data_IF_537768402661
#
_entry.id   IF_537768402661
#
_cell.length_a   1.000
_cell.length_b   1.000
_cell.length_c   1.000
_cell.angle_alpha   90.00
_cell.angle_beta   90.00
_cell.angle_gamma   90.00
#
_symmetry.space_group_name_H-M   'P 1'
#
loop_
_entity.id
_entity.type
_entity.pdbx_description
1 polymer ?
#
# COMPACT_ATOMS: atom_id res chain seq x y z
N UNK A 1 -15.39 63.39 4.74
CA UNK A 1 -14.90 63.08 3.68
C UNK A 1 -14.27 61.59 3.23
N UNK A 2 -14.63 61.09 1.95
CA UNK A 2 -15.85 60.82 1.53
C UNK A 2 -14.72 59.35 0.47
N UNK A 3 -15.59 57.90 0.37
CA UNK A 3 -16.91 57.52 0.73
C UNK A 3 -16.33 55.41 0.94
N UNK A 4 -16.82 54.80 1.36
CA UNK A 4 -18.18 54.37 2.20
C UNK A 4 -19.11 53.71 0.56
N UNK A 5 -19.38 52.81 0.46
CA UNK A 5 -20.54 52.24 -0.54
C UNK A 5 -20.02 50.72 -0.06
N UNK A 6 -21.64 50.27 0.92
CA UNK A 6 -21.56 48.82 1.21
C UNK A 6 -23.07 48.33 0.86
N UNK A 7 -23.09 47.43 0.26
CA UNK A 7 -24.13 46.75 -0.60
C UNK A 7 -24.54 45.45 -0.30
N UNK A 8 -25.34 45.38 0.82
CA UNK A 8 -26.56 44.77 1.09
C UNK A 8 -27.82 44.46 0.52
N UNK A 9 -28.25 43.58 -0.17
CA UNK A 9 -29.48 43.07 -0.21
C UNK A 9 -30.43 41.73 0.27
N UNK A 10 -31.51 42.32 0.53
CA UNK A 10 -32.16 41.54 2.03
C UNK A 10 -33.76 41.24 1.47
N UNK A 11 -34.19 39.78 1.72
CA UNK A 11 -35.44 39.79 2.25
C UNK A 11 -36.57 39.50 0.78
N UNK A 12 -37.26 38.92 0.61
CA UNK A 12 -38.55 37.75 0.88
C UNK A 12 -39.40 37.29 0.29
N UNK A 13 -40.24 36.44 0.81
CA UNK A 13 -40.87 35.48 0.13
C UNK A 13 -42.57 36.03 -0.18
N UNK A 14 -43.38 35.57 -1.55
CA UNK A 14 -45.15 35.17 -1.14
C UNK A 14 -45.16 33.97 -2.63
N UNK A 15 -45.45 32.59 -2.47
CA UNK A 15 -47.33 32.35 -2.50
C UNK A 15 -47.23 32.63 -3.91
N UNK A 16 -48.00 32.51 -4.40
CA UNK A 16 -49.44 31.33 -4.28
C UNK A 16 -50.03 30.93 -5.45
N UNK A 17 -50.60 29.66 -5.10
CA UNK A 17 -51.75 29.19 -5.49
C UNK A 17 -52.59 28.35 -7.01
N UNK A 18 -52.85 27.22 -7.32
CA UNK A 18 -53.67 26.92 -7.90
C UNK A 18 -54.50 27.23 -9.28
N UNK A 19 -54.74 26.43 -10.33
CA UNK A 19 -56.04 26.10 -10.81
C UNK A 19 -55.94 24.62 -11.18
N UNK A 20 -57.02 24.41 -11.06
CA UNK A 20 -57.75 23.04 -11.37
C UNK A 20 -58.69 23.00 -13.10
N UNK A 21 -58.48 21.94 -14.19
CA UNK A 21 -59.65 21.80 -14.94
C UNK A 21 -59.65 20.80 -15.18
N UNK A 22 -60.71 20.10 -15.41
CA UNK A 22 -61.69 19.06 -15.75
C UNK A 22 -61.89 18.82 -16.91
N UNK A 23 -62.79 17.74 -17.55
CA UNK A 23 -63.32 16.94 -18.66
C UNK A 23 -62.13 16.96 -19.97
N UNK A 24 -62.90 16.16 -20.59
CA UNK A 24 -63.55 14.95 -21.04
C UNK A 24 -63.50 13.66 -21.17
N UNK A 25 -64.09 12.60 -21.31
CA UNK A 25 -63.54 11.33 -22.20
C UNK A 25 -63.84 11.13 -23.69
N UNK A 26 -63.08 10.16 -24.48
CA UNK A 26 -63.85 9.68 -25.55
C UNK A 26 -63.33 7.80 -25.40
N UNK A 27 -64.17 7.20 -25.62
CA UNK A 27 -63.41 5.97 -25.75
C UNK A 27 -63.01 5.78 -27.67
N UNK A 28 -62.26 4.56 -28.19
CA UNK A 28 -62.70 3.53 -28.87
C UNK A 28 -61.39 2.98 -29.49
N UNK A 29 -61.73 1.38 -28.92
CA UNK A 29 -60.91 -0.10 -29.64
C UNK A 29 -59.41 -0.05 -30.44
N UNK A 30 -59.08 -1.69 -30.26
CA UNK A 30 -59.07 -2.56 -30.72
C UNK A 30 -57.09 -2.16 -30.45
N UNK A 31 -56.28 -3.44 -30.08
CA UNK A 31 -55.01 -3.47 -29.62
C UNK A 31 -53.78 -4.16 -30.28
N UNK A 32 -52.70 -4.23 -29.26
CA UNK A 32 -51.82 -4.78 -30.24
C UNK A 32 -51.17 -5.13 -28.47
N UNK A 33 -50.66 -6.44 -28.07
CA UNK A 33 -49.94 -6.95 -28.40
C UNK A 33 -48.65 -6.61 -28.26
N UNK A 34 -47.62 -7.39 -27.77
CA UNK A 34 -46.33 -6.91 -28.28
C UNK A 34 -45.70 -5.34 -27.77
N UNK A 35 -45.43 -5.56 -26.24
CA UNK A 35 -44.18 -4.52 -25.95
C UNK A 35 -43.62 -4.32 -23.91
N UNK A 36 -43.59 -5.84 -23.99
CA UNK A 36 -43.61 -6.51 -22.09
C UNK A 36 -41.79 -6.69 -22.49
N UNK A 37 -40.92 -6.82 -23.43
CA UNK A 37 -39.81 -7.18 -23.85
C UNK A 37 -38.07 -6.61 -23.56
N UNK A 38 -38.85 -4.87 -23.70
CA UNK A 38 -37.82 -4.16 -23.81
C UNK A 38 -37.84 -3.28 -22.33
N UNK A 39 -38.08 -3.46 -21.08
CA UNK A 39 -37.79 -2.99 -20.10
C UNK A 39 -36.88 -3.84 -18.90
N UNK A 40 -36.78 -4.94 -19.09
CA UNK A 40 -35.70 -5.74 -18.27
C UNK A 40 -34.35 -5.47 -18.77
N UNK A 41 -34.26 -5.40 -20.59
CA UNK A 41 -32.97 -5.36 -20.62
C UNK A 41 -32.51 -3.49 -20.60
N UNK A 42 -33.01 -2.42 -20.41
CA UNK A 42 -32.76 -1.28 -19.82
C UNK A 42 -32.26 -1.50 -18.49
N UNK A 43 -33.32 -2.00 -17.51
CA UNK A 43 -33.15 -2.15 -16.12
C UNK A 43 -31.66 -2.12 -16.11
N UNK A 44 -31.07 -3.47 -16.65
CA UNK A 44 -29.66 -4.13 -16.49
C UNK A 44 -28.98 -3.57 -16.67
N UNK A 45 -28.93 -2.46 -18.10
CA UNK A 45 -27.76 -1.94 -18.71
C UNK A 45 -27.81 -0.37 -17.88
N UNK A 46 -28.57 -0.16 -17.25
CA UNK A 46 -28.67 1.45 -15.95
C UNK A 46 -28.35 0.95 -14.83
N UNK A 47 -28.22 -0.31 -14.24
CA UNK A 47 -27.62 -1.27 -13.21
C UNK A 47 -26.16 -1.41 -13.22
N UNK A 48 -25.93 -1.41 -14.59
CA UNK A 48 -24.24 -1.40 -14.77
C UNK A 48 -23.73 -0.16 -15.06
N UNK A 49 -24.23 0.94 -16.19
CA UNK A 49 -24.08 2.32 -15.80
C UNK A 49 -23.31 2.70 -14.83
N UNK A 50 -24.44 2.35 -13.69
CA UNK A 50 -24.26 2.96 -12.36
C UNK A 50 -23.26 2.40 -11.58
N UNK A 51 -22.84 1.05 -11.70
CA UNK A 51 -21.88 0.38 -11.18
C UNK A 51 -20.54 0.72 -11.92
N UNK A 52 -20.31 0.92 -12.76
CA UNK A 52 -19.16 1.48 -13.33
C UNK A 52 -18.93 3.55 -13.06
N UNK A 53 -19.85 3.95 -13.11
CA UNK A 53 -19.96 4.82 -11.86
C UNK A 53 -18.98 4.97 -10.31
N UNK A 54 -19.68 4.07 -9.93
CA UNK A 54 -19.12 3.85 -8.68
C UNK A 54 -17.74 3.05 -8.27
N UNK A 55 -17.46 2.33 -9.33
CA UNK A 55 -15.80 2.18 -9.94
C UNK A 55 -15.15 3.35 -10.12
N UNK A 56 -15.62 4.61 -10.84
CA UNK A 56 -14.60 5.56 -10.94
C UNK A 56 -14.60 6.35 -9.82
N UNK A 57 -15.85 6.74 -9.22
CA UNK A 57 -15.66 7.46 -7.69
C UNK A 57 -14.58 6.52 -6.68
N UNK A 58 -14.39 4.88 -6.41
CA UNK A 58 -13.00 4.62 -5.93
C UNK A 58 -11.64 4.75 -6.54
N UNK A 59 -12.04 4.93 -7.77
CA UNK A 59 -10.49 5.59 -8.18
C UNK A 59 -10.18 7.01 -7.77
N UNK A 60 -11.30 7.79 -8.41
CA UNK A 60 -11.52 9.30 -8.06
C UNK A 60 -10.66 9.38 -6.71
N UNK A 61 -11.33 8.51 -5.58
CA UNK A 61 -11.03 8.58 -4.23
C UNK A 61 -9.66 8.06 -3.32
N UNK A 62 -9.11 7.11 -4.31
CA UNK A 62 -7.78 6.84 -4.18
C UNK A 62 -6.73 7.81 -4.62
N UNK A 63 -6.97 8.07 -5.71
CA UNK A 63 -5.95 9.23 -6.35
C UNK A 63 -5.92 10.26 -5.27
N UNK A 64 -7.50 10.82 -4.54
CA UNK A 64 -7.63 11.86 -3.33
C UNK A 64 -7.07 11.75 -2.47
N UNK A 65 -6.76 10.23 -1.71
CA UNK A 65 -5.88 10.07 -0.72
C UNK A 65 -4.28 10.02 -1.19
N UNK A 66 -3.86 9.27 -2.32
CA UNK A 66 -2.50 9.33 -2.84
C UNK A 66 -2.25 10.60 -2.60
N UNK A 67 -3.07 11.91 -2.93
CA UNK A 67 -2.44 13.34 -2.86
C UNK A 67 -2.75 13.61 -1.40
N UNK A 68 -3.71 13.45 -0.53
CA UNK A 68 -3.17 13.94 0.44
C UNK A 68 -1.83 13.66 1.74
N UNK A 69 -1.52 11.92 1.27
CA UNK A 69 -0.71 11.38 1.64
C UNK A 69 0.49 11.93 1.30
N UNK A 70 0.75 12.28 -0.03
CA UNK A 70 1.89 13.21 -0.68
C UNK A 70 2.03 14.65 -0.16
N UNK A 71 0.98 15.44 0.32
CA UNK A 71 0.71 16.66 1.05
C UNK A 71 1.47 16.11 2.40
N UNK A 72 0.68 16.09 2.94
CA UNK A 72 1.37 14.65 4.20
C UNK A 72 2.66 14.86 4.54
N UNK A 73 3.57 14.34 3.60
CA UNK A 73 5.05 13.80 3.77
C UNK A 73 5.68 15.00 3.21
N UNK A 74 5.27 15.87 2.30
CA UNK A 74 6.25 17.13 2.54
C UNK A 74 5.79 18.18 3.57
N UNK A 75 5.07 18.24 4.42
CA UNK A 75 4.48 19.47 5.34
C UNK A 75 5.30 18.92 6.04
N UNK A 76 4.65 17.53 7.07
CA UNK A 76 5.59 16.56 7.98
C UNK A 76 7.22 16.82 8.02
N UNK A 77 7.59 16.73 6.67
CA UNK A 77 9.20 17.15 6.36
C UNK A 77 9.60 18.67 6.91
N UNK A 78 8.89 19.52 6.51
CA UNK A 78 8.81 20.79 6.47
C UNK A 78 8.68 21.37 8.40
N UNK A 79 7.79 21.05 9.03
CA UNK A 79 7.34 21.04 10.18
C UNK A 79 8.91 20.03 10.88
N UNK A 80 9.19 18.99 10.57
CA UNK A 80 10.34 18.73 11.19
C UNK A 80 11.38 19.38 11.06
N UNK A 81 12.02 19.91 10.00
CA UNK A 81 13.40 20.41 9.47
C UNK A 81 13.20 21.91 9.81
N UNK A 82 11.92 22.42 10.15
CA UNK A 82 11.78 24.00 10.73
C UNK A 82 11.64 23.84 12.11
N UNK A 83 11.56 22.73 13.07
CA UNK A 83 11.15 22.54 14.19
C UNK A 83 9.94 23.60 15.04
N UNK A 84 8.63 23.29 13.69
CA UNK A 84 7.33 23.92 13.94
C UNK A 84 6.81 22.90 14.69
N UNK A 85 6.57 22.99 16.23
CA UNK A 85 5.84 22.24 16.96
C UNK A 85 4.42 22.53 16.56
N UNK A 86 3.57 23.75 15.88
CA UNK A 86 2.60 24.14 16.13
C UNK A 86 1.97 23.26 14.29
N UNK A 87 2.90 23.44 13.09
CA UNK A 87 2.73 22.48 12.56
C UNK A 87 2.88 21.47 12.17
N UNK A 88 3.41 20.72 12.82
CA UNK A 88 3.57 19.26 13.50
C UNK A 88 2.27 18.72 13.96
N UNK A 89 1.79 19.78 15.17
CA UNK A 89 0.55 19.19 15.93
C UNK A 89 -0.58 19.37 14.99
N UNK A 90 -0.56 20.06 13.87
CA UNK A 90 -1.50 20.35 13.05
C UNK A 90 -2.06 18.97 12.15
N UNK A 91 -0.78 18.53 12.11
CA UNK A 91 -0.72 16.80 10.95
C UNK A 91 -1.21 16.16 11.92
N UNK A 92 -0.81 15.82 13.22
CA UNK A 92 -1.01 15.09 14.52
C UNK A 92 -2.93 15.03 14.41
N UNK A 93 -3.46 15.83 14.59
CA UNK A 93 -4.85 16.32 14.76
C UNK A 93 -5.84 16.06 13.49
N UNK A 94 -4.94 16.28 12.55
CA UNK A 94 -4.96 15.77 10.76
C UNK A 94 -5.30 14.51 10.31
N UNK A 95 -4.73 13.60 11.49
CA UNK A 95 -4.89 12.37 10.93
C UNK A 95 -5.66 11.36 11.01
N UNK A 96 -6.98 11.43 11.96
CA UNK A 96 -8.48 11.30 12.34
C UNK A 96 -9.14 11.45 10.65
N UNK A 97 -8.70 12.82 9.73
CA UNK A 97 -8.86 12.62 8.59
C UNK A 97 -8.85 11.73 7.61
N UNK A 98 -8.39 11.35 7.67
CA UNK A 98 -7.27 10.65 6.68
C UNK A 98 -8.13 9.20 7.05
N UNK A 99 -7.93 8.77 8.03
CA UNK A 99 -8.35 7.52 8.98
C UNK A 99 -10.35 7.32 8.40
N UNK A 100 -10.96 8.62 8.86
CA UNK A 100 -12.32 8.43 8.13
C UNK A 100 -12.49 8.18 6.50
N UNK A 101 -11.40 9.10 6.06
CA UNK A 101 -11.80 9.01 4.56
C UNK A 101 -11.21 7.50 4.16
N UNK A 102 -10.14 7.14 4.90
CA UNK A 102 -10.10 5.56 4.40
C UNK A 102 -10.88 4.65 4.72
N UNK A 103 -11.71 4.64 6.19
CA UNK A 103 -12.57 3.69 6.13
C UNK A 103 -14.32 4.18 5.62
N UNK A 104 -14.54 5.45 5.01
CA UNK A 104 -15.30 5.44 3.97
C UNK A 104 -15.24 4.78 2.58
N UNK A 105 -13.74 4.63 2.57
CA UNK A 105 -13.46 4.31 0.96
C UNK A 105 -13.84 2.75 0.41
N UNK A 106 -12.73 2.11 2.22
CA UNK A 106 -12.77 0.96 2.18
C UNK A 106 -14.75 -0.16 2.00
N UNK A 107 -15.23 1.14 2.87
CA UNK A 107 -16.91 0.05 3.21
C UNK A 107 -17.73 0.66 1.62
N UNK A 108 -17.26 1.34 0.86
CA UNK A 108 -17.73 1.85 -0.78
C UNK A 108 -17.26 0.06 -1.27
N UNK A 109 -15.92 0.21 -1.45
CA UNK A 109 -15.46 -1.01 -1.68
C UNK A 109 -16.16 -2.76 -1.25
N UNK A 110 -16.54 -2.56 0.11
CA UNK A 110 -17.22 -3.86 0.43
C UNK A 110 -18.43 -3.83 -0.34
N UNK A 111 -19.06 -2.42 0.08
CA UNK A 111 -20.35 -2.54 -0.97
C UNK A 111 -20.62 -3.11 -2.09
N UNK A 112 -19.66 -2.76 -3.02
CA UNK A 112 -19.46 -2.80 -4.38
C UNK A 112 -19.39 -4.70 -4.61
N UNK A 113 -18.08 -5.17 -3.98
CA UNK A 113 -18.44 -6.59 -3.76
C UNK A 113 -19.84 -7.39 -3.07
N UNK A 114 -20.45 -6.74 -2.05
CA UNK A 114 -21.08 -7.35 -1.19
C UNK A 114 -23.12 -7.33 -2.74
N UNK A 115 -22.90 -6.16 -3.32
CA UNK A 115 -24.04 -5.82 -3.95
C UNK A 115 -23.88 -6.02 -5.74
N UNK A 116 -22.90 -6.58 -5.73
CA UNK A 116 -22.47 -6.83 -7.38
C UNK A 116 -21.94 -8.11 -7.78
N UNK A 117 -22.09 -8.67 -8.76
CA UNK A 117 -21.17 -9.80 -9.37
C UNK A 117 -20.01 -9.51 -10.16
N UNK A 118 -19.04 -8.72 -9.73
CA UNK A 118 -17.71 -7.95 -10.42
C UNK A 118 -17.40 -9.25 -11.22
N UNK A 119 -17.33 -9.53 -12.46
CA UNK A 119 -16.32 -9.83 -13.52
C UNK A 119 -14.98 -9.46 -12.77
N UNK A 120 -14.14 -11.05 -13.96
CA UNK A 120 -12.68 -11.19 -12.88
C UNK A 120 -11.87 -9.73 -12.81
N UNK A 121 -11.71 -8.66 -14.04
CA UNK A 121 -11.03 -7.55 -13.99
C UNK A 121 -11.51 -6.48 -12.61
N UNK A 122 -12.89 -6.56 -12.90
CA UNK A 122 -13.47 -5.40 -11.72
C UNK A 122 -13.09 -5.80 -10.13
N UNK A 123 -13.25 -7.24 -9.95
CA UNK A 123 -13.18 -7.89 -8.92
C UNK A 123 -11.62 -7.78 -8.38
N UNK A 124 -10.48 -7.48 -9.37
CA UNK A 124 -9.38 -7.52 -8.94
C UNK A 124 -9.19 -6.07 -8.91
N UNK A 125 -9.78 -5.06 -9.39
CA UNK A 125 -9.76 -3.50 -9.09
C UNK A 125 -9.81 -3.53 -7.67
N UNK A 126 -11.47 -3.92 -7.30
CA UNK A 126 -11.81 -3.60 -5.76
C UNK A 126 -10.93 -4.33 -4.88
N UNK A 127 -10.68 -5.44 -5.34
CA UNK A 127 -9.09 -5.70 -4.08
C UNK A 127 -8.20 -5.12 -4.37
N UNK A 128 -7.36 -4.46 -5.48
CA UNK A 128 -6.68 -3.85 -5.53
C UNK A 128 -6.57 -2.19 -4.82
N UNK A 129 -7.45 -2.04 -4.55
CA UNK A 129 -7.94 -0.96 -4.32
C UNK A 129 -7.96 -0.95 -2.14
N UNK A 130 -8.60 -2.02 -2.09
CA UNK A 130 -8.66 -2.11 -0.45
C UNK A 130 -7.27 -2.29 -0.08
N UNK A 131 -6.61 -2.94 -1.11
CA UNK A 131 -4.81 -2.89 -0.82
C UNK A 131 -3.93 -1.40 -0.53
N UNK A 132 -4.51 -0.80 -1.57
CA UNK A 132 -3.56 0.89 -1.98
C UNK A 132 -4.07 1.49 -0.43
N UNK A 133 -5.62 1.72 -0.40
CA UNK A 133 -6.26 1.98 0.92
C UNK A 133 -5.27 2.05 2.19
N UNK A 134 -4.94 0.87 2.35
CA UNK A 134 -4.18 0.57 3.54
C UNK A 134 -2.56 0.74 3.69
N UNK A 135 -2.21 0.99 2.57
CA UNK A 135 -0.78 1.00 2.20
C UNK A 135 -0.57 2.35 2.36
N UNK A 136 -1.44 3.28 1.85
CA UNK A 136 -1.55 4.92 2.31
C UNK A 136 -1.76 5.49 3.17
N UNK A 137 -2.66 4.76 4.30
CA UNK A 137 -2.43 5.11 5.13
C UNK A 137 -2.06 5.00 5.80
N UNK A 138 -1.15 4.03 6.28
CA UNK A 138 0.29 3.28 7.01
C UNK A 138 1.26 4.57 6.68
N UNK A 139 1.32 4.66 5.41
CA UNK A 139 1.82 5.73 4.87
C UNK A 139 1.85 7.47 5.39
N UNK A 140 0.90 7.75 5.26
CA UNK A 140 0.32 8.85 6.57
C UNK A 140 0.83 9.15 7.59
N UNK A 141 0.28 7.67 8.31
CA UNK A 141 0.72 7.19 9.95
C UNK A 141 2.44 7.35 10.16
N UNK A 142 3.14 7.08 9.31
CA UNK A 142 4.69 7.33 9.54
C UNK A 142 5.08 8.62 8.93
N UNK A 143 4.13 9.38 8.72
CA UNK A 143 5.08 10.67 8.54
C UNK A 143 4.02 11.35 10.22
N UNK A 144 3.26 11.53 10.42
CA UNK A 144 2.58 11.63 11.81
C UNK A 144 3.56 10.75 12.73
N UNK A 145 4.16 9.96 12.65
CA UNK A 145 4.89 9.32 13.74
C UNK A 145 6.69 9.90 13.35
N UNK A 146 6.75 10.77 12.43
CA UNK A 146 7.72 11.97 11.96
C UNK A 146 7.57 12.99 12.85
N UNK A 147 6.28 13.16 13.04
CA UNK A 147 5.74 14.58 13.40
C UNK A 147 5.99 14.23 15.30
N UNK A 148 4.95 13.09 15.85
CA UNK A 148 5.49 12.67 16.93
C UNK A 148 6.79 12.48 17.37
N UNK A 149 7.89 12.36 16.36
CA UNK A 149 9.45 12.53 16.44
C UNK A 149 10.18 13.67 16.94
N UNK A 150 9.46 14.61 15.86
CA UNK A 150 9.56 16.15 15.94
C UNK A 150 10.02 16.96 17.69
N UNK A 151 8.84 16.28 17.93
CA UNK A 151 8.02 17.10 19.24
C UNK A 151 9.32 16.08 21.13
N UNK A 152 9.76 15.03 19.77
CA UNK A 152 10.53 14.51 21.13
C UNK A 152 12.28 15.08 20.52
N UNK A 153 12.73 15.54 19.64
CA UNK A 153 13.97 15.79 19.64
C UNK A 153 14.17 17.41 19.38
N UNK A 154 12.72 18.04 19.83
CA UNK A 154 12.93 19.63 19.61
C UNK A 154 13.76 20.27 20.07
N UNK A 155 15.05 20.09 20.80
CA UNK A 155 16.38 20.58 21.48
C UNK A 155 17.59 20.30 20.44
N UNK A 156 17.20 19.10 19.81
CA UNK A 156 18.26 18.69 18.53
C UNK A 156 18.71 19.76 17.51
N UNK A 157 19.56 20.26 17.40
CA UNK A 157 19.87 21.25 16.19
C UNK A 157 20.48 19.72 14.87
N UNK A 158 19.90 19.93 13.60
CA UNK A 158 20.16 20.04 12.56
C UNK A 158 21.65 20.22 11.97
N UNK A 159 22.73 19.42 11.71
CA UNK A 159 23.79 20.04 11.07
C UNK A 159 23.58 20.03 9.77
N UNK A 160 24.05 20.64 8.51
CA UNK A 160 23.80 20.93 7.22
C UNK A 160 23.74 19.98 6.89
N UNK A 161 24.21 18.55 6.70
CA UNK A 161 24.53 17.19 6.06
C UNK A 161 23.30 16.51 6.33
N UNK A 162 22.65 16.73 7.83
CA UNK A 162 21.69 15.81 8.45
C UNK A 162 20.41 16.38 7.82
N UNK A 163 20.49 17.65 8.11
CA UNK A 163 18.85 18.80 7.39
C UNK A 163 18.88 18.56 5.79
N UNK A 164 19.88 18.33 4.73
CA UNK A 164 19.98 18.20 3.44
C UNK A 164 19.21 16.58 2.79
N UNK A 165 20.22 15.59 4.20
CA UNK A 165 19.26 14.44 3.88
C UNK A 165 17.61 13.83 4.09
N UNK A 166 17.44 14.45 5.17
CA UNK A 166 16.06 14.42 5.77
C UNK A 166 14.97 15.03 4.61
N UNK A 167 15.41 16.57 3.63
CA UNK A 167 14.97 17.10 2.85
C UNK A 167 15.03 15.84 1.68
N UNK A 168 16.50 15.47 0.98
CA UNK A 168 15.94 14.56 0.18
C UNK A 168 15.23 13.81 0.60
N UNK A 169 15.23 12.73 1.60
CA UNK A 169 14.51 11.41 2.07
C UNK A 169 12.76 12.03 2.06
N UNK A 170 12.45 13.00 2.06
CA UNK A 170 11.24 13.58 2.16
C UNK A 170 10.61 13.65 0.80
N UNK A 171 11.42 14.31 -0.23
CA UNK A 171 11.41 14.60 -1.64
C UNK A 171 11.02 13.36 -2.13
N UNK A 172 12.14 12.31 -1.79
CA UNK A 172 11.76 11.06 -2.53
C UNK A 172 11.14 10.03 -2.29
N UNK A 173 10.37 10.46 -1.20
CA UNK A 173 9.07 9.60 -0.50
C UNK A 173 8.03 10.26 -0.87
N UNK A 174 7.82 11.38 -1.27
CA UNK A 174 6.32 12.14 -1.85
C UNK A 174 6.43 11.78 -3.59
N UNK A 175 7.98 11.49 -4.09
CA UNK A 175 7.99 11.09 -5.25
C UNK A 175 7.49 9.97 -5.85
N UNK A 176 7.77 8.61 -4.85
CA UNK A 176 7.78 7.25 -4.92
C UNK A 176 5.93 6.97 -4.65
N UNK A 177 5.78 7.83 -3.44
CA UNK A 177 4.08 7.28 -3.81
C UNK A 177 2.86 8.26 -4.92
N UNK A 178 3.64 9.17 -5.21
CA UNK A 178 3.31 9.87 -7.00
C UNK A 178 3.40 8.86 -7.85
N UNK A 179 4.56 8.20 -7.87
CA UNK A 179 4.83 7.20 -9.55
C UNK A 179 4.10 6.16 -8.77
N UNK A 180 3.79 5.46 -7.80
CA UNK A 180 2.75 4.78 -6.97
C UNK A 180 1.42 4.70 -7.66
N UNK A 181 0.96 5.54 -7.19
CA UNK A 181 -0.57 6.33 -7.72
C UNK A 181 -0.32 6.65 -8.89
N UNK A 182 0.45 7.08 -10.38
CA UNK A 182 0.17 7.18 -11.40
C UNK A 182 0.01 5.70 -12.15
N UNK A 183 0.89 4.92 -11.70
CA UNK A 183 0.99 3.94 -12.01
C UNK A 183 -0.48 3.12 -12.21
N UNK A 184 -1.21 3.40 -10.90
CA UNK A 184 -2.18 2.68 -10.56
C UNK A 184 -3.44 3.18 -11.72
N UNK A 185 -3.36 5.20 -11.66
CA UNK A 185 -4.33 5.89 -12.66
C UNK A 185 -4.18 5.28 -13.82
N UNK A 186 -3.00 4.96 -14.60
CA UNK A 186 -2.84 4.84 -16.16
C UNK A 186 -2.96 3.41 -16.11
N UNK A 187 -2.99 2.54 -15.37
CA UNK A 187 -2.78 0.86 -15.34
C UNK A 187 -1.38 0.74 -15.98
N UNK A 188 -0.25 1.81 -15.55
CA UNK A 188 0.69 1.07 -16.31
C UNK A 188 1.87 -0.08 -15.43
N UNK A 189 1.73 -1.23 -16.15
CA UNK A 189 2.44 -2.03 -15.12
C UNK A 189 4.43 -2.25 -15.80
N UNK A 190 4.34 -1.07 -16.46
CA UNK A 190 6.05 -0.59 -16.66
C UNK A 190 6.70 0.34 -15.07
N UNK A 191 5.44 1.48 -15.36
CA UNK A 191 6.00 2.09 -13.70
C UNK A 191 6.07 1.69 -12.60
N UNK A 192 5.16 0.23 -12.52
CA UNK A 192 4.60 -0.18 -11.40
C UNK A 192 5.58 -1.83 -11.23
N UNK A 193 6.38 -1.58 -12.10
CA UNK A 193 7.22 -2.59 -12.25
C UNK A 193 9.43 -1.79 -11.82
N UNK A 194 8.96 -0.71 -12.09
CA UNK A 194 10.07 0.05 -11.79
C UNK A 194 10.00 0.20 -10.32
N UNK A 195 9.12 0.80 -9.77
CA UNK A 195 9.36 1.60 -8.02
C UNK A 195 10.22 0.68 -7.40
N UNK A 196 10.61 -0.91 -7.94
CA UNK A 196 11.62 -1.30 -7.05
C UNK A 196 12.79 -0.74 -6.92
N UNK A 197 13.40 -0.71 -8.52
CA UNK A 197 14.74 0.17 -8.67
C UNK A 197 14.62 1.57 -8.37
N UNK A 198 13.42 2.05 -8.47
CA UNK A 198 13.27 3.71 -7.99
C UNK A 198 13.62 3.86 -6.11
N UNK A 199 13.18 2.69 -5.47
CA UNK A 199 13.47 3.10 -4.10
C UNK A 199 14.81 2.95 -3.49
N UNK A 200 15.11 2.07 -4.31
CA UNK A 200 16.92 2.02 -4.25
C UNK A 200 17.60 3.27 -3.62
N UNK A 201 17.15 4.60 -4.25
CA UNK A 201 17.61 5.70 -4.17
C UNK A 201 17.02 6.35 -2.58
N UNK A 202 16.08 5.98 -2.49
CA UNK A 202 15.36 6.29 -0.73
C UNK A 202 16.00 5.53 0.51
N UNK A 203 16.36 4.42 0.05
CA UNK A 203 17.66 3.03 0.88
C UNK A 203 18.74 3.99 0.65
N UNK A 204 19.70 4.41 -0.65
CA UNK A 204 20.95 4.77 -0.39
C UNK A 204 20.65 6.39 0.93
N UNK A 205 20.03 7.30 0.18
CA UNK A 205 19.73 8.08 1.41
C UNK A 205 19.57 8.17 2.76
N UNK A 206 18.57 6.68 3.19
CA UNK A 206 18.69 6.41 4.62
C UNK A 206 19.80 5.78 5.44
N UNK A 207 20.52 4.92 4.40
CA UNK A 207 21.71 5.04 5.18
C UNK A 207 23.24 5.62 5.36
N UNK A 208 22.59 6.92 4.06
CA UNK A 208 23.93 7.93 4.51
C UNK A 208 23.56 8.94 5.54
N UNK A 209 22.00 8.97 5.85
CA UNK A 209 21.51 9.21 7.11
C UNK A 209 22.33 8.93 8.18
N UNK A 210 21.71 7.28 8.83
CA UNK A 210 22.22 6.94 10.11
C UNK A 210 24.17 6.90 9.89
N UNK A 211 24.74 6.87 8.94
CA UNK A 211 26.05 6.87 8.84
C UNK A 211 26.27 8.48 9.08
N UNK A 212 25.64 9.87 8.64
CA UNK A 212 25.64 10.86 9.35
C UNK A 212 25.32 11.20 10.83
N UNK A 213 24.55 10.57 11.51
CA UNK A 213 23.61 10.38 12.71
C UNK A 213 25.47 10.02 13.75
N UNK A 214 25.70 8.71 12.89
CA UNK A 214 26.54 7.84 13.89
C UNK A 214 27.72 9.06 14.18
N UNK A 215 28.34 9.75 12.94
CA UNK A 215 29.75 10.78 13.20
C UNK A 215 29.15 11.81 13.92
N UNK A 216 28.44 12.52 13.85
CA UNK A 216 27.32 13.55 14.89
C UNK A 216 27.73 12.97 16.24
N UNK A 217 26.90 11.93 16.64
CA UNK A 217 27.33 11.28 18.17
C UNK A 217 28.59 10.99 18.30
N UNK A 218 29.73 10.81 17.74
CA UNK A 218 31.01 10.74 17.72
C UNK A 218 31.64 12.06 18.04
N UNK A 219 31.51 12.64 17.60
CA UNK A 219 31.97 14.62 17.52
C UNK A 219 30.98 14.85 18.86
N UNK A 220 30.44 14.05 19.89
CA UNK A 220 29.71 14.77 21.48
C UNK A 220 28.39 16.02 20.57
N UNK A 221 28.04 15.93 19.42
CA UNK A 221 27.43 16.81 19.17
C UNK A 221 25.76 16.67 19.69
N UNK A 222 25.75 14.84 19.91
CA UNK A 222 24.43 14.83 19.55
C UNK A 222 24.74 13.82 21.16
N UNK A 223 23.10 13.41 21.67
CA UNK A 223 23.41 12.39 22.88
C UNK A 223 22.70 11.32 22.31
N UNK A 224 22.77 10.39 22.99
CA UNK A 224 22.47 8.54 22.67
C UNK A 224 20.69 8.70 22.07
N UNK A 225 20.34 9.38 22.88
CA UNK A 225 18.39 9.51 22.88
C UNK A 225 18.17 10.01 21.24
N UNK A 226 18.81 11.29 21.45
CA UNK A 226 18.77 11.98 20.09
C UNK A 226 19.07 11.42 18.83
N UNK A 227 19.92 10.83 18.46
CA UNK A 227 20.34 9.55 17.80
C UNK A 227 19.62 8.40 17.46
N UNK A 228 18.88 7.68 18.67
CA UNK A 228 18.14 6.87 18.32
C UNK A 228 16.92 7.56 17.38
N UNK A 229 15.90 8.71 18.63
CA UNK A 229 15.02 9.25 17.45
C UNK A 229 15.22 9.82 16.06
N UNK A 230 16.53 10.08 15.86
CA UNK A 230 16.62 10.63 14.36
C UNK A 230 16.81 9.23 13.76
N UNK A 231 17.35 8.21 14.03
CA UNK A 231 17.27 6.80 13.37
C UNK A 231 16.12 6.49 13.16
N UNK A 232 15.11 6.45 13.61
CA UNK A 232 13.93 6.12 13.36
C UNK A 232 13.13 7.00 12.28
N UNK A 233 13.21 8.17 12.51
CA UNK A 233 12.83 9.55 11.36
C UNK A 233 13.73 8.53 9.97
N UNK A 234 14.46 8.35 9.59
CA UNK A 234 15.33 7.93 8.23
C UNK A 234 14.60 6.29 8.30
N UNK A 235 14.02 5.53 8.92
CA UNK A 235 13.58 4.43 9.23
C UNK A 235 11.76 4.48 9.18
N UNK A 236 10.90 5.37 8.84
CA UNK A 236 10.27 5.88 8.95
C UNK A 236 9.79 6.44 7.55
N UNK A 237 11.14 7.00 6.78
CA UNK A 237 10.92 7.40 5.30
C UNK A 237 10.92 6.09 4.44
N UNK A 238 12.11 5.30 4.82
CA UNK A 238 12.32 4.21 4.06
C UNK A 238 11.39 3.35 3.90
N UNK A 239 10.38 2.58 4.93
CA UNK A 239 8.81 2.73 4.98
C UNK A 239 7.93 3.11 4.08
N UNK A 240 7.78 4.44 4.22
CA UNK A 240 6.89 5.15 3.05
C UNK A 240 7.31 4.39 1.42
N UNK A 241 8.79 4.15 1.38
CA UNK A 241 9.61 3.67 -0.01
C UNK A 241 8.81 1.89 0.20
N UNK A 242 9.16 1.08 0.64
CA UNK A 242 8.30 -0.15 1.22
C UNK A 242 6.74 -0.06 0.76
N UNK A 243 5.95 0.73 1.16
CA UNK A 243 4.60 1.03 1.08
C UNK A 243 4.14 1.02 -0.64
N UNK A 244 5.47 2.44 -1.11
CA UNK A 244 4.96 2.70 -2.45
C UNK A 244 5.53 1.39 -3.71
N UNK A 245 6.55 0.64 -3.34
CA UNK A 245 7.13 -0.58 -4.12
C UNK A 245 5.69 -1.29 -3.65
N UNK A 246 5.34 -1.73 -2.79
CA UNK A 246 3.91 -3.10 -2.26
C UNK A 246 2.90 -2.54 -3.29
N UNK A 247 2.38 -0.95 -3.53
CA UNK A 247 1.26 -0.56 -4.58
C UNK A 247 1.81 -0.80 -5.52
N UNK A 248 2.71 -0.83 -5.92
CA UNK A 248 3.74 -1.31 -7.58
C UNK A 248 2.73 -2.28 -7.75
N UNK A 249 3.25 -3.81 -6.73
CA UNK A 249 2.99 -5.15 -6.72
C UNK A 249 1.63 -5.20 -7.17
N UNK A 250 0.68 -4.82 -6.57
CA UNK A 250 -0.94 -4.37 -6.38
C UNK A 250 -1.60 -3.91 -7.76
N UNK A 251 -0.83 -2.81 -8.34
CA UNK A 251 -1.07 -2.86 -9.72
C UNK A 251 -0.96 -3.82 -10.47
N UNK A 252 0.53 -4.57 -10.73
CA UNK A 252 1.13 -5.14 -11.46
C UNK A 252 0.00 -6.74 -11.28
N UNK A 253 -1.13 -6.95 -10.46
CA UNK A 253 -1.69 -7.86 -10.35
C UNK A 253 -3.16 -7.49 -10.57
N UNK A 254 -3.69 -6.24 -10.48
CA UNK A 254 -4.65 -5.61 -11.15
C UNK A 254 -4.88 -5.92 -12.67
N UNK A 255 -3.65 -5.42 -13.20
CA UNK A 255 -3.48 -5.61 -14.86
C UNK A 255 -3.59 -6.98 -15.06
N UNK A 256 -2.32 -7.58 -14.79
CA UNK A 256 -2.12 -8.92 -15.20
C UNK A 256 -2.32 -10.42 -15.24
N UNK A 257 -2.93 -10.08 -13.34
CA UNK A 257 -3.64 -11.14 -12.42
C UNK A 257 -2.52 -12.11 -12.03
N UNK A 258 -1.53 -11.84 -12.06
CA UNK A 258 -0.20 -12.40 -11.62
C UNK A 258 -0.24 -11.40 -10.41
N UNK A 259 0.71 -12.49 -8.95
CA UNK A 259 1.33 -11.41 -8.54
C UNK A 259 2.86 -11.96 -8.38
N UNK A 260 3.86 -10.60 -8.23
CA UNK A 260 5.52 -11.33 -8.06
C UNK A 260 5.68 -11.85 -6.82
N UNK A 261 6.40 -12.89 -7.31
CA UNK A 261 6.87 -14.19 -6.41
C UNK A 261 7.96 -13.39 -5.47
N UNK A 262 7.14 -13.48 -4.24
CA UNK A 262 7.95 -12.54 -3.01
C UNK A 262 9.18 -13.50 -2.59
N UNK A 263 10.60 -13.27 -2.72
CA UNK A 263 11.61 -13.92 -2.42
C UNK A 263 12.03 -14.91 -0.89
N UNK A 264 11.61 -14.36 -0.21
CA UNK A 264 11.20 -15.36 1.00
C UNK A 264 10.05 -16.87 0.79
N UNK A 265 8.99 -16.49 -0.04
CA UNK A 265 8.00 -17.61 -0.34
C UNK A 265 8.76 -18.52 -1.58
N UNK A 266 9.17 -17.79 -2.31
CA UNK A 266 10.51 -18.28 -3.23
C UNK A 266 11.24 -19.41 -2.42
N UNK A 267 11.90 -19.18 -1.85
CA UNK A 267 12.78 -19.67 -0.47
C UNK A 267 12.82 -20.28 -0.23
N UNK A 268 11.11 -20.57 0.49
CA UNK A 268 10.64 -21.73 1.24
C UNK A 268 10.09 -22.65 0.41
N UNK A 269 9.64 -22.56 -0.64
CA UNK A 269 9.05 -23.33 -1.94
C UNK A 269 10.85 -24.27 -2.61
N UNK A 270 11.54 -23.54 -2.59
CA UNK A 270 13.04 -23.88 -2.50
C UNK A 270 13.67 -25.22 -1.87
N UNK A 271 13.01 -24.94 -0.47
CA UNK A 271 13.40 -25.54 0.50
C UNK A 271 12.97 -26.47 1.07
N UNK A 272 11.38 -26.64 0.55
CA UNK A 272 10.47 -27.93 0.77
C UNK A 272 10.60 -28.53 0.17
N UNK A 273 11.07 -28.00 -1.48
CA UNK A 273 11.14 -29.32 -2.80
C UNK A 273 12.30 -29.87 -2.36
N UNK A 274 13.59 -28.94 -2.06
CA UNK A 274 14.74 -29.66 -1.57
C UNK A 274 14.51 -30.74 -0.27
N UNK A 275 13.77 -30.76 0.59
CA UNK A 275 13.10 -31.73 1.39
C UNK A 275 12.63 -32.80 1.20
N UNK A 276 11.84 -32.70 0.13
CA UNK A 276 11.05 -33.84 -0.67
C UNK A 276 11.84 -34.31 -1.56
N UNK A 277 12.86 -33.72 -2.37
CA UNK A 277 13.67 -34.78 -3.13
C UNK A 277 14.65 -35.39 -2.33
N UNK A 278 14.87 -35.26 -0.99
CA UNK A 278 15.52 -35.44 -0.27
C UNK A 278 15.43 -36.95 0.72
N UNK A 279 14.40 -36.78 0.93
CA UNK A 279 13.19 -38.02 1.72
C UNK A 279 13.19 -39.03 0.39
N UNK A 280 12.58 -38.55 -0.92
CA UNK A 280 12.55 -39.87 -1.82
C UNK A 280 14.20 -40.42 -2.73
N UNK A 281 14.81 -39.55 -1.99
CA UNK A 281 16.35 -40.44 -2.28
C UNK A 281 16.89 -41.23 -1.22
N UNK A 282 16.04 -41.06 0.21
CA UNK A 282 16.31 -41.72 1.42
C UNK A 282 15.43 -43.10 1.06
N UNK A 283 14.11 -43.04 0.87
CA UNK A 283 13.23 -44.10 0.47
C UNK A 283 13.81 -45.02 -0.44
N UNK A 284 14.32 -44.81 -1.38
CA UNK A 284 14.87 -45.41 -3.01
C UNK A 284 15.62 -46.27 -2.14
N UNK A 285 16.99 -45.81 -1.54
CA UNK A 285 17.85 -46.30 -0.77
C UNK A 285 17.60 -47.82 0.15
N UNK A 286 16.37 -47.81 0.94
CA UNK A 286 16.06 -48.39 1.59
C UNK A 286 14.99 -49.95 1.29
N UNK A 287 14.73 -49.54 -0.31
CA UNK A 287 13.96 -51.01 -0.74
C UNK A 287 15.39 -52.47 -1.58
N UNK A 288 16.58 -51.96 -1.09
CA UNK A 288 17.52 -52.65 -2.16
C UNK A 288 17.79 -54.23 -1.50
N UNK A 289 17.74 -54.00 -0.37
CA UNK A 289 18.03 -55.25 0.80
C UNK A 289 17.10 -55.91 1.12
N UNK A 290 16.73 -57.01 -0.32
CA UNK A 290 15.70 -57.97 0.11
C UNK A 290 16.14 -59.60 0.09
N UNK A 291 17.25 -59.71 -0.16
CA UNK A 291 17.52 -61.12 -0.89
C UNK A 291 19.24 -61.91 -0.56
N UNK A 292 18.93 -61.98 0.76
CA UNK A 292 20.24 -62.58 0.99
C UNK A 292 20.50 -64.57 0.50
N UNK A 293 21.50 -64.67 -0.31
CA UNK A 293 21.78 -66.40 0.20
C UNK A 293 22.36 -67.17 1.17
N UNK A 294 21.56 -68.02 1.86
CA UNK A 294 22.51 -69.45 2.27
C UNK A 294 23.79 -69.26 2.66
N UNK A 295 24.09 -69.18 4.49
CA UNK A 295 25.55 -69.78 5.15
C UNK A 295 25.96 -70.50 4.20
N UNK A 296 27.48 -70.67 3.86
CA UNK A 296 28.29 -72.02 4.45
C UNK A 296 29.78 -71.79 5.09
N UNK A 297 30.23 -72.17 5.51
CA UNK A 297 31.21 -71.93 6.35
C UNK A 297 32.43 -72.85 6.22
N UNK A 298 34.06 -72.26 5.57
CA UNK A 298 35.24 -73.14 6.22
C UNK A 298 36.47 -71.92 6.62
N UNK A 299 37.09 -72.86 7.32
CA UNK A 299 38.30 -72.53 8.04
C UNK A 299 39.14 -71.46 8.18
N UNK A 300 39.89 -70.42 9.22
CA UNK A 300 40.63 -70.06 9.07
C UNK A 300 42.37 -70.95 9.12
N UNK A 301 43.35 -70.55 9.17
CA UNK A 301 43.88 -69.48 10.43
C UNK A 301 45.22 -68.37 9.73
N UNK A 302 45.54 -67.75 10.69
CA UNK A 302 47.02 -66.86 10.23
C UNK A 302 47.00 -65.60 9.39
N UNK A 303 48.04 -65.14 9.89
CA UNK A 303 48.82 -64.17 10.94
C UNK A 303 49.13 -62.52 10.87
N UNK A 304 48.83 -61.60 11.72
CA UNK A 304 49.52 -60.85 11.10
C UNK A 304 49.19 -59.32 12.82
N UNK A 305 50.42 -59.14 13.95
CA UNK A 305 50.40 -58.20 14.87
C UNK A 305 50.37 -56.33 14.10
N UNK A 306 50.17 -56.08 14.92
CA UNK A 306 50.27 -54.43 14.67
C UNK A 306 49.14 -53.43 16.37
N UNK A 307 50.33 -53.31 16.84
CA UNK A 307 49.70 -52.52 18.43
C UNK A 307 48.88 -50.58 18.10
N UNK A 308 48.08 -50.43 18.59
CA UNK A 308 47.80 -49.52 19.59
C UNK A 308 48.52 -48.08 18.90
N UNK A 309 48.16 -46.70 19.69
CA UNK A 309 46.85 -46.28 20.05
C UNK A 309 46.58 -44.89 20.07
N UNK A 310 45.11 -44.04 19.89
CA UNK A 310 44.99 -42.92 21.03
C UNK A 310 45.24 -41.65 20.53
N UNK A 311 44.73 -41.12 20.30
CA UNK A 311 44.50 -39.47 20.13
C UNK A 311 45.27 -38.63 19.70
N UNK A 312 45.21 -36.86 19.59
CA UNK A 312 44.54 -36.38 20.54
C UNK A 312 42.93 -36.58 20.39
#
# INVERSE_FOLDING_TARGET
>A
MCELVCSSSSIGPRRSLLTLRTSARSTTSLGALDDEQSHGGVEMNETRIQYHGELEEVRSDLIRLGAMVSETIGRGTAALLDRDLHAAQVIIDGDDVIDDFCLGLEERCYRLLALQSPIAGELRFVLTSLRLISELERSADLIVNVCKSSRRIYDVEFGPQIRGLIEQMGVEATFLIRAAIDSYVDADTSLASALDDIDDRLDELQVAYVQAIFRSHSEMNLNLQGAVQMAMIGRYYERVGDHAVNIGERVMYMVTGWLPEKSGAARQRLREAEAEAGAESSESANTTDGAGPAVQSDSSPQDGLGEFPDRP
#
